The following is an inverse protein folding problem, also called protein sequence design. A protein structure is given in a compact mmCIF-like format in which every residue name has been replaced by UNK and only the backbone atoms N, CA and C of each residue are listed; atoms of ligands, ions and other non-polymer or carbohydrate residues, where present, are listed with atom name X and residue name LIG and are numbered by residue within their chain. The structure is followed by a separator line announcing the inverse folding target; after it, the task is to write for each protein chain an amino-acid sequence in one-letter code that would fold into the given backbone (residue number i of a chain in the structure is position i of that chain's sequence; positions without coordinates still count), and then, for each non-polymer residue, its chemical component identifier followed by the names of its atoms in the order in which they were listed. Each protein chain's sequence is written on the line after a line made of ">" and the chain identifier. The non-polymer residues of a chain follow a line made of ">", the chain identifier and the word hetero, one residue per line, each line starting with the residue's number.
data_IF_060267320259
#
_entry.id   IF_060267320259
#
_cell.length_a   1.000
_cell.length_b   1.000
_cell.length_c   1.000
_cell.angle_alpha   90.00
_cell.angle_beta   90.00
_cell.angle_gamma   90.00
#
_symmetry.space_group_name_H-M   'P 1'
#
loop_
_entity.id
_entity.type
_entity.pdbx_description
1 polymer ?
#
# COMPACT_ATOMS: atom_id res chain seq x y z
N UNK A 1 6.62 17.14 -5.12
CA UNK A 1 5.36 17.22 -6.62
C UNK A 1 5.53 18.41 -7.34
N UNK A 2 5.31 18.88 -8.76
CA UNK A 2 5.03 19.63 -9.47
C UNK A 2 3.47 20.71 -8.88
N UNK A 3 2.61 19.42 -9.40
CA UNK A 3 1.24 19.77 -8.59
C UNK A 3 1.15 19.63 -7.46
N UNK A 4 0.63 20.71 -6.23
CA UNK A 4 0.93 20.04 -4.70
C UNK A 4 -0.61 19.57 -4.15
N UNK A 5 -1.34 19.98 -5.53
CA UNK A 5 -3.32 19.11 -5.27
C UNK A 5 -3.23 17.56 -5.54
N UNK A 6 -2.16 16.84 -6.33
CA UNK A 6 -2.09 15.84 -6.68
C UNK A 6 -1.40 14.98 -5.39
N UNK A 7 -2.22 13.92 -4.62
CA UNK A 7 -1.86 13.27 -3.71
C UNK A 7 -1.41 11.67 -3.89
N UNK A 8 -0.39 11.79 -3.80
CA UNK A 8 0.07 10.37 -4.22
C UNK A 8 -1.03 9.28 -3.41
N UNK A 9 -0.88 8.28 -4.07
CA UNK A 9 -2.13 7.42 -4.12
C UNK A 9 -1.30 6.17 -4.23
N UNK A 10 -2.07 4.85 -3.57
CA UNK A 10 -1.49 3.33 -3.86
C UNK A 10 -2.82 2.57 -4.55
N UNK A 11 -2.51 1.71 -5.68
CA UNK A 11 -3.26 0.67 -5.97
C UNK A 11 -2.53 -1.01 -5.38
N UNK A 12 -3.59 -1.78 -5.24
CA UNK A 12 -3.65 -3.26 -5.26
C UNK A 12 -3.55 -4.00 -6.27
N UNK A 13 -3.12 -4.65 -6.97
CA UNK A 13 -3.49 -5.65 -8.16
C UNK A 13 -2.97 -7.23 -7.86
N UNK A 14 -3.06 -8.41 -7.91
CA UNK A 14 -2.91 -9.67 -7.91
C UNK A 14 -2.43 -10.37 -9.00
N UNK A 15 -1.47 -10.77 -8.29
CA UNK A 15 -0.74 -11.41 -9.76
C UNK A 15 -1.43 -12.40 -10.70
N UNK A 16 -1.66 -12.06 -12.15
CA UNK A 16 -1.91 -12.76 -13.02
C UNK A 16 -1.53 -14.74 -12.48
N UNK A 17 -0.24 -14.46 -12.58
CA UNK A 17 1.31 -15.77 -12.38
C UNK A 17 1.12 -16.03 -11.49
N UNK A 18 0.71 -15.69 -9.89
CA UNK A 18 0.60 -16.16 -8.74
C UNK A 18 0.12 -15.68 -8.27
N UNK A 19 -1.43 -15.97 -7.58
CA UNK A 19 -2.58 -15.37 -6.80
C UNK A 19 -1.96 -14.90 -5.38
N UNK A 20 -0.77 -15.85 -4.82
CA UNK A 20 -0.04 -15.56 -3.38
C UNK A 20 0.30 -14.51 -3.55
N UNK A 21 0.67 -13.55 -4.85
CA UNK A 21 1.12 -12.28 -4.70
C UNK A 21 0.33 -11.00 -5.11
N UNK A 22 0.68 -10.11 -4.93
CA UNK A 22 -0.03 -9.02 -5.10
C UNK A 22 0.83 -7.61 -5.58
N UNK A 23 0.92 -7.38 -6.64
CA UNK A 23 1.57 -5.73 -6.97
C UNK A 23 1.34 -4.46 -5.74
N UNK A 24 1.92 -3.95 -5.43
CA UNK A 24 1.32 -2.95 -4.49
C UNK A 24 2.22 -2.17 -5.25
N UNK A 25 1.45 -0.76 -5.77
CA UNK A 25 2.27 0.02 -7.07
C UNK A 25 1.67 1.74 -5.93
N UNK A 26 2.51 2.49 -6.34
CA UNK A 26 2.27 3.74 -5.90
C UNK A 26 2.45 4.73 -7.01
N UNK A 27 1.36 5.79 -7.13
CA UNK A 27 1.45 6.87 -8.24
C UNK A 27 1.17 7.93 -7.34
N UNK A 28 2.84 8.86 -8.10
CA UNK A 28 3.08 9.94 -7.14
C UNK A 28 2.64 11.04 -8.32
N UNK A 29 2.65 10.58 -9.54
CA UNK A 29 2.26 11.58 -10.48
C UNK A 29 3.97 12.48 -10.41
N UNK A 30 3.89 13.05 -11.75
CA UNK A 30 4.74 14.08 -12.17
C UNK A 30 5.65 15.28 -10.36
N UNK A 31 7.02 15.21 -10.68
CA UNK A 31 8.19 14.31 -11.30
C UNK A 31 8.61 13.24 -10.97
N UNK A 32 7.56 11.98 -10.41
CA UNK A 32 7.85 11.23 -9.76
C UNK A 32 7.09 10.23 -11.29
N UNK A 33 8.10 9.17 -11.39
CA UNK A 33 7.57 8.30 -11.77
C UNK A 33 6.59 6.91 -10.88
N UNK A 34 5.90 6.04 -11.29
CA UNK A 34 4.73 5.07 -10.54
C UNK A 34 6.39 3.74 -9.81
N UNK A 35 6.01 3.25 -8.98
CA UNK A 35 7.09 2.55 -8.42
C UNK A 35 5.84 1.38 -7.52
N UNK A 36 6.64 0.41 -7.97
CA UNK A 36 5.67 -0.59 -7.82
C UNK A 36 6.55 -1.97 -7.19
N UNK A 37 5.83 -2.61 -5.99
CA UNK A 37 6.57 -3.58 -5.09
C UNK A 37 5.42 -5.20 -5.27
N UNK A 38 6.33 -6.01 -5.22
CA UNK A 38 5.74 -7.16 -5.12
C UNK A 38 5.65 -7.82 -3.36
N UNK A 39 4.43 -8.03 -2.96
CA UNK A 39 3.89 -8.64 -1.42
C UNK A 39 3.10 -9.41 -1.61
N UNK A 40 3.24 -10.62 -0.55
CA UNK A 40 1.64 -11.11 -0.24
C UNK A 40 0.83 -10.54 -0.15
N UNK A 41 -0.26 -11.62 -1.10
CA UNK A 41 -1.83 -11.07 -1.35
C UNK A 41 -2.61 -11.81 0.15
N UNK A 42 -2.13 -11.13 1.38
CA UNK A 42 -2.93 -11.34 2.80
C UNK A 42 -3.71 -10.33 2.70
N UNK A 43 -5.10 -10.34 3.35
CA UNK A 43 -5.38 -9.16 4.27
C UNK A 43 -4.96 -8.28 4.86
N UNK A 44 -5.24 -7.31 4.87
CA UNK A 44 -4.23 -5.64 5.58
C UNK A 44 -4.74 -5.68 6.88
N UNK A 45 -4.48 -5.78 7.91
CA UNK A 45 -5.13 -4.73 8.82
C UNK A 45 -5.29 -3.38 9.18
N UNK A 46 -6.39 -2.90 8.53
CA UNK A 46 -6.87 -1.69 8.58
C UNK A 46 -6.72 -0.50 9.60
N UNK A 47 -6.91 -1.44 11.18
CA UNK A 47 -7.34 -0.92 12.23
C UNK A 47 -6.44 0.28 12.13
N UNK A 48 -6.67 1.73 12.59
CA UNK A 48 -5.71 2.74 13.29
C UNK A 48 -4.93 2.19 14.50
N UNK A 49 -5.66 1.39 15.19
CA UNK A 49 -5.04 0.86 16.59
C UNK A 49 -4.29 -0.14 16.40
N UNK A 50 -4.02 -0.87 15.64
CA UNK A 50 -3.14 -1.63 14.75
C UNK A 50 -1.69 -1.23 14.27
N UNK A 51 -1.62 0.40 14.06
CA UNK A 51 -0.77 0.98 13.53
C UNK A 51 -0.80 1.14 11.97
N UNK A 52 -1.48 1.35 10.93
CA UNK A 52 -2.25 1.16 9.75
C UNK A 52 -2.17 2.30 9.92
N UNK A 53 -1.13 2.78 8.99
CA UNK A 53 -1.01 4.77 8.88
C UNK A 53 -0.74 4.76 7.22
N UNK A 54 -1.35 5.47 6.65
CA UNK A 54 -1.08 6.24 5.22
C UNK A 54 -1.22 7.55 4.91
N UNK A 55 -0.13 8.26 4.98
CA UNK A 55 -0.38 9.72 4.91
C UNK A 55 1.05 9.68 4.44
N UNK A 56 0.43 11.18 3.95
CA UNK A 56 1.84 11.76 2.66
C UNK A 56 1.76 13.66 3.74
N UNK A 57 3.49 13.17 3.87
CA UNK A 57 3.27 14.87 5.08
C UNK A 57 4.86 15.08 4.70
N UNK A 58 4.96 16.47 4.18
CA UNK A 58 6.52 16.88 4.01
C UNK A 58 7.50 16.02 3.02
N UNK A 59 6.45 15.78 2.06
CA UNK A 59 7.21 14.94 0.52
C UNK A 59 7.14 13.25 0.70
N UNK A 60 6.63 13.33 2.16
CA UNK A 60 7.28 11.47 2.68
C UNK A 60 5.65 10.76 2.55
N UNK A 61 5.68 10.39 1.76
CA UNK A 61 4.03 9.27 1.49
C UNK A 61 4.72 7.71 2.31
N UNK A 62 4.14 7.83 3.60
CA UNK A 62 4.19 6.47 4.59
C UNK A 62 2.93 5.83 4.52
N UNK A 63 3.08 4.34 4.18
CA UNK A 63 2.54 3.18 4.41
C UNK A 63 2.99 2.40 5.00
N UNK A 64 2.35 2.22 6.21
CA UNK A 64 2.31 1.10 7.41
C UNK A 64 1.00 0.80 7.86
N UNK A 65 1.45 -0.68 7.11
CA UNK A 65 0.18 -2.16 7.61
C UNK A 65 0.75 -3.49 7.75
N UNK A 66 -0.13 -3.82 8.53
CA UNK A 66 0.23 -5.24 9.14
C UNK A 66 -0.89 -6.13 8.44
N UNK A 67 -0.34 -7.56 8.11
CA UNK A 67 -0.63 -8.51 7.97
C UNK A 67 -2.42 -9.04 8.65
N UNK A 68 -3.14 -9.12 8.53
CA UNK A 68 -4.51 -9.90 9.47
C UNK A 68 -3.81 -11.20 9.52
N UNK A 69 -3.61 -10.83 11.42
CA UNK A 69 -3.32 -12.94 11.59
C UNK A 69 -4.80 -13.09 12.12
N UNK A 70 -4.87 -14.13 11.34
CA UNK A 70 -6.01 -15.11 11.44
C UNK A 70 -5.93 -16.01 12.67
N UNK A 71 -6.58 -15.67 13.53
CA UNK A 71 -6.34 -16.46 14.72
C UNK A 71 -7.57 -17.43 14.74
N UNK A 72 -7.05 -18.96 14.73
CA UNK A 72 -7.83 -20.11 14.88
C UNK A 72 -8.49 -20.14 16.28
N UNK A 73 -10.26 -19.80 16.05
CA UNK A 73 -10.94 -20.60 17.04
C UNK A 73 -10.82 -22.00 17.35
N UNK A 74 -10.48 -22.59 18.11
CA UNK A 74 -11.32 -24.01 18.76
C UNK A 74 -12.50 -24.48 18.93
#
# INVERSE_FOLDING_TARGET
>A
LIDKNQQPSYSLTICENNRNFSILKFHAGPPYEDIAFKIVNEEWDKSCKHGFQSRFQNGILRLWFKFRQNKYRR
#
